data_IF_347294831259
#
_entry.id   IF_347294831259
#
_cell.length_a   1.000
_cell.length_b   1.000
_cell.length_c   1.000
_cell.angle_alpha   90.00
_cell.angle_beta   90.00
_cell.angle_gamma   90.00
#
_symmetry.space_group_name_H-M   'P 1'
#
loop_
_entity.id
_entity.type
_entity.pdbx_description
1 polymer ?
#
# COMPACT_ATOMS: atom_id res chain seq x y z
N UNK A 1 -2.43 -3.16 1.91
CA UNK A 1 -1.57 -1.65 2.41
C UNK A 1 -0.90 -1.32 0.96
N UNK A 2 -1.73 -0.34 0.29
CA UNK A 2 -0.39 0.53 -0.69
C UNK A 2 0.31 1.38 0.60
N UNK A 3 1.62 1.34 0.98
CA UNK A 3 2.44 1.46 1.67
C UNK A 3 2.63 3.31 1.19
N UNK A 4 1.88 4.21 1.47
CA UNK A 4 1.81 5.53 0.66
C UNK A 4 1.49 6.43 1.79
N UNK A 5 1.74 6.51 3.38
CA UNK A 5 1.89 7.57 4.34
C UNK A 5 2.89 8.92 3.44
N UNK A 6 2.13 10.12 3.69
CA UNK A 6 2.49 11.03 2.50
C UNK A 6 2.59 12.38 3.60
N UNK A 7 3.42 12.98 3.25
CA UNK A 7 3.72 14.41 3.80
C UNK A 7 4.17 15.07 2.71
N UNK A 8 3.19 16.26 2.43
CA UNK A 8 3.82 17.91 1.28
C UNK A 8 4.94 18.63 2.75
N UNK A 9 6.25 18.20 2.55
CA UNK A 9 7.23 18.83 3.07
C UNK A 9 7.51 20.57 2.45
N UNK A 10 7.29 21.40 3.84
CA UNK A 10 7.41 22.76 3.51
C UNK A 10 9.31 23.08 3.55
N UNK A 11 9.40 24.47 3.33
CA UNK A 11 10.51 25.13 3.26
C UNK A 11 11.21 24.81 4.57
N UNK A 12 12.10 24.60 5.14
CA UNK A 12 13.13 23.79 6.04
C UNK A 12 14.19 25.05 6.18
N UNK A 13 14.04 26.26 6.75
CA UNK A 13 14.82 27.49 7.38
C UNK A 13 15.35 26.70 8.81
N UNK A 14 16.07 26.83 9.19
CA UNK A 14 16.97 26.45 10.71
C UNK A 14 18.50 27.34 10.56
N UNK A 15 18.57 28.72 10.99
CA UNK A 15 19.66 29.00 12.20
C UNK A 15 18.73 28.86 13.60
N UNK A 16 19.54 28.57 13.85
CA UNK A 16 20.20 28.33 15.63
C UNK A 16 18.39 27.79 16.32
N UNK A 17 17.96 26.88 16.14
CA UNK A 17 16.79 26.02 16.71
C UNK A 17 15.99 26.56 17.97
N UNK A 18 14.92 27.09 16.95
CA UNK A 18 13.58 27.29 17.83
C UNK A 18 12.26 26.29 17.17
N UNK A 19 12.00 25.63 17.28
CA UNK A 19 10.86 24.49 16.69
C UNK A 19 9.71 25.42 16.91
N UNK A 20 8.97 26.41 15.69
CA UNK A 20 7.95 27.05 15.70
C UNK A 20 7.50 25.84 14.69
N UNK A 21 6.28 25.44 15.25
CA UNK A 21 5.39 24.90 14.17
C UNK A 21 4.54 25.78 13.40
N UNK A 22 5.14 25.97 12.16
CA UNK A 22 4.56 26.06 10.71
C UNK A 22 5.30 25.35 9.53
N UNK A 23 3.95 24.97 8.86
CA UNK A 23 4.19 24.76 7.01
C UNK A 23 4.59 22.61 7.18
N UNK A 24 3.91 22.22 7.84
CA UNK A 24 3.66 20.78 7.01
C UNK A 24 2.28 20.70 6.84
N UNK A 25 1.88 20.82 5.45
CA UNK A 25 0.75 21.14 5.05
C UNK A 25 -0.24 19.57 5.49
N UNK A 26 -1.39 19.35 5.58
CA UNK A 26 -2.11 18.46 6.31
C UNK A 26 -1.63 17.25 5.41
N UNK A 27 -0.99 16.24 6.90
CA UNK A 27 -0.67 14.67 6.53
C UNK A 27 -1.91 14.46 5.71
N UNK A 28 -1.45 13.51 4.90
CA UNK A 28 -2.50 12.90 3.82
C UNK A 28 -2.19 10.97 4.16
N UNK A 29 -3.04 10.17 4.62
CA UNK A 29 -2.43 8.77 4.58
C UNK A 29 -2.75 8.19 3.43
N UNK A 30 -2.52 6.57 3.49
CA UNK A 30 -2.76 5.99 2.71
C UNK A 30 -4.39 5.11 2.40
N UNK A 31 -5.05 5.84 3.66
CA UNK A 31 -6.56 5.03 3.89
C UNK A 31 -7.25 6.53 3.00
N UNK A 32 -6.54 7.79 2.68
CA UNK A 32 -7.58 8.90 2.11
C UNK A 32 -7.86 8.15 0.14
N UNK A 33 -8.84 8.40 0.25
CA UNK A 33 -9.98 8.16 -0.95
C UNK A 33 -10.19 9.32 -1.49
N UNK A 34 -10.33 10.51 -1.55
CA UNK A 34 -10.89 11.44 -2.12
C UNK A 34 -10.33 11.73 -3.75
N UNK A 35 -9.32 10.66 -4.12
CA UNK A 35 -8.89 10.32 -5.53
C UNK A 35 -10.31 9.35 -6.06
N UNK A 36 -11.42 10.00 -6.65
CA UNK A 36 -12.67 8.93 -6.82
C UNK A 36 -11.92 7.66 -8.17
N UNK A 37 -12.69 6.51 -8.39
CA UNK A 37 -12.45 6.20 -9.91
C UNK A 37 -12.49 6.81 -10.77
N UNK A 38 -13.76 7.74 -10.99
CA UNK A 38 -13.99 8.50 -12.31
C UNK A 38 -12.51 9.69 -12.37
N UNK A 39 -11.48 10.26 -11.50
CA UNK A 39 -10.33 10.83 -11.62
C UNK A 39 -9.04 10.25 -11.98
N UNK A 40 -9.62 8.81 -11.59
CA UNK A 40 -8.37 8.01 -11.87
C UNK A 40 -8.39 7.66 -12.71
N UNK A 41 -9.12 7.29 -13.60
CA UNK A 41 -9.66 7.02 -14.66
C UNK A 41 -9.28 7.77 -15.84
N UNK A 42 -9.43 9.09 -15.62
CA UNK A 42 -9.42 10.80 -16.06
C UNK A 42 -7.60 10.51 -16.12
N UNK A 43 -6.94 10.36 -15.12
CA UNK A 43 -5.50 10.39 -15.17
C UNK A 43 -4.60 9.11 -16.17
N UNK A 44 -5.40 8.21 -15.47
CA UNK A 44 -4.40 7.05 -16.62
C UNK A 44 -4.74 6.94 -17.96
N UNK A 45 -5.92 7.47 -18.87
CA UNK A 45 -6.02 8.11 -19.77
C UNK A 45 -5.23 9.20 -20.57
N UNK A 46 -4.57 10.02 -19.60
CA UNK A 46 -4.02 11.14 -19.73
C UNK A 46 -2.11 10.40 -19.73
N UNK A 47 -2.58 9.65 -19.16
CA UNK A 47 -1.11 9.25 -19.14
C UNK A 47 -0.49 8.14 -19.87
N UNK A 48 -1.73 7.29 -20.47
CA UNK A 48 -1.32 6.12 -21.49
C UNK A 48 -1.17 7.39 -23.17
N UNK A 49 -2.25 8.39 -23.14
CA UNK A 49 -2.00 9.24 -24.77
C UNK A 49 -0.70 9.72 -24.58
N UNK A 50 0.12 10.11 -23.34
CA UNK A 50 1.32 10.68 -23.20
C UNK A 50 2.03 9.63 -23.80
N UNK A 51 2.17 8.54 -23.02
CA UNK A 51 3.12 7.26 -23.37
C UNK A 51 3.01 6.88 -25.21
N UNK A 52 1.78 7.14 -25.79
CA UNK A 52 1.40 6.67 -27.08
C UNK A 52 2.00 7.26 -28.15
N UNK A 53 1.94 8.44 -27.97
CA UNK A 53 2.49 10.13 -28.72
C UNK A 53 3.90 9.67 -29.08
N UNK A 54 4.60 8.90 -28.57
CA UNK A 54 6.12 8.90 -28.62
C UNK A 54 6.23 8.06 -29.22
N UNK A 55 5.86 6.87 -29.31
CA UNK A 55 6.37 5.32 -30.07
C UNK A 55 5.92 5.45 -31.42
N UNK A 56 5.48 6.86 -31.78
CA UNK A 56 5.07 6.89 -33.45
C UNK A 56 6.08 7.38 -34.13
N UNK A 57 7.47 7.64 -33.40
CA UNK A 57 8.33 7.81 -33.31
C UNK A 57 9.33 6.97 -33.82
N UNK A 58 9.63 6.02 -33.27
CA UNK A 58 10.40 4.58 -33.46
C UNK A 58 9.19 3.73 -33.96
N UNK A 59 9.42 3.04 -35.21
CA UNK A 59 9.20 2.16 -35.61
C UNK A 59 10.20 0.92 -35.52
N UNK A 60 9.86 0.05 -34.28
CA UNK A 60 10.04 -1.58 -34.12
C UNK A 60 8.97 -1.94 -33.75
N UNK A 61 8.24 -2.99 -34.67
CA UNK A 61 7.46 -3.66 -34.27
C UNK A 61 7.43 -4.66 -33.10
N UNK A 62 7.03 -4.39 -31.96
CA UNK A 62 7.33 -5.80 -31.19
C UNK A 62 5.49 -5.70 -31.14
N UNK A 63 5.53 -6.85 -31.61
CA UNK A 63 3.99 -7.51 -31.35
C UNK A 63 3.85 -8.42 -30.43
N UNK A 64 3.81 -7.57 -28.85
CA UNK A 64 3.34 -8.11 -27.69
C UNK A 64 2.56 -6.93 -26.87
N UNK A 65 1.56 -7.61 -26.52
CA UNK A 65 0.99 -6.52 -25.16
C UNK A 65 2.12 -5.73 -24.31
N UNK A 66 2.89 -5.29 -24.39
CA UNK A 66 3.31 -3.99 -23.32
C UNK A 66 2.83 -4.12 -22.36
N UNK A 67 2.80 -4.74 -21.30
CA UNK A 67 2.24 -4.18 -19.46
C UNK A 67 3.64 -3.22 -19.20
N UNK A 68 2.72 -1.89 -18.64
CA UNK A 68 3.19 -0.69 -18.26
C UNK A 68 4.81 -1.27 -17.55
N UNK A 69 5.91 -0.49 -17.54
CA UNK A 69 7.13 -1.02 -16.68
C UNK A 69 6.91 -0.05 -15.30
N UNK A 70 6.14 1.19 -15.59
CA UNK A 70 6.03 2.39 -14.47
C UNK A 70 4.30 1.91 -13.39
N UNK A 71 4.44 2.23 -12.16
CA UNK A 71 3.97 1.84 -10.82
C UNK A 71 2.29 2.78 -11.66
N UNK A 72 1.22 2.28 -11.32
CA UNK A 72 -0.30 2.81 -11.41
C UNK A 72 -0.44 3.92 -10.86
N UNK A 73 -0.77 4.86 -11.14
CA UNK A 73 -2.13 5.63 -10.43
C UNK A 73 -2.50 5.39 -9.63
N UNK A 74 -3.06 5.46 -8.61
CA UNK A 74 -3.94 4.92 -7.78
C UNK A 74 -4.41 5.41 -6.64
N UNK A 75 -5.68 5.43 -5.95
CA UNK A 75 -6.15 5.95 -4.73
C UNK A 75 -5.06 5.96 -3.86
N UNK A 76 -5.17 6.18 -2.95
CA UNK A 76 -4.15 6.43 -1.93
C UNK A 76 -2.72 6.47 -1.68
N UNK A 77 -2.12 6.52 -3.42
CA UNK A 77 -0.95 6.85 -3.45
C UNK A 77 -0.54 8.07 -4.00
N UNK A 78 0.93 8.37 -3.51
CA UNK A 78 1.21 9.88 -3.23
C UNK A 78 0.96 11.17 -4.39
N UNK A 79 1.13 10.22 -5.47
CA UNK A 79 0.87 10.95 -6.54
C UNK A 79 -0.38 11.71 -7.25
N UNK A 80 -1.02 10.67 -6.91
CA UNK A 80 -2.29 10.33 -6.91
C UNK A 80 -3.23 12.15 -6.22
N UNK A 81 -2.96 11.81 -4.92
CA UNK A 81 -3.27 13.33 -3.49
C UNK A 81 -2.52 13.88 -3.98
N UNK A 82 -1.29 14.11 -4.65
CA UNK A 82 -0.54 15.17 -5.20
C UNK A 82 -1.21 16.36 -6.75
N UNK A 83 -1.81 14.95 -7.37
CA UNK A 83 -2.14 15.90 -8.48
C UNK A 83 -3.71 16.57 -8.10
N UNK A 84 -4.36 15.89 -7.36
CA UNK A 84 -5.71 16.58 -6.58
C UNK A 84 -5.19 17.40 -5.84
N UNK A 85 -4.23 17.96 -5.19
CA UNK A 85 -3.93 19.01 -4.34
C UNK A 85 -3.37 19.67 -5.56
N UNK A 86 -2.63 19.52 -6.49
CA UNK A 86 -2.37 20.75 -7.20
C UNK A 86 -3.55 21.21 -8.34
N UNK A 87 -4.31 20.14 -8.24
CA UNK A 87 -5.63 20.54 -9.70
C UNK A 87 -7.26 21.39 -8.68
N UNK A 88 -7.35 21.17 -7.46
CA UNK A 88 -8.45 21.35 -6.01
C UNK A 88 -7.56 22.21 -5.04
N UNK A 89 -6.74 22.11 -4.41
CA UNK A 89 -6.71 23.00 -3.36
C UNK A 89 -4.65 23.59 -3.62
N UNK A 90 -4.53 23.98 -4.32
CA UNK A 90 -3.16 24.94 -4.78
C UNK A 90 -2.51 25.60 -3.92
N UNK A 91 -3.15 26.35 -2.95
CA UNK A 91 -2.81 27.37 -2.07
C UNK A 91 -2.05 26.34 -0.70
N UNK A 92 -2.94 24.93 -0.96
CA UNK A 92 -2.47 24.10 0.53
C UNK A 92 -1.08 23.68 -0.01
N UNK A 93 -0.80 23.56 -1.62
CA UNK A 93 1.13 23.47 -1.72
C UNK A 93 1.71 24.71 -2.24
N UNK A 94 1.84 25.64 -2.26
CA UNK A 94 2.14 26.74 -2.29
C UNK A 94 3.12 27.33 -0.79
N UNK A 95 4.17 27.43 -1.70
CA UNK A 95 5.94 27.42 -0.75
C UNK A 95 6.19 26.04 -0.92
N UNK A 96 6.04 25.24 -0.93
CA UNK A 96 6.74 24.01 -0.43
C UNK A 96 7.30 22.89 -1.81
N UNK A 97 8.40 22.54 -1.67
CA UNK A 97 9.39 22.33 -2.73
C UNK A 97 9.52 20.96 -2.65
N UNK A 98 9.13 19.98 -1.65
CA UNK A 98 9.96 18.93 -1.85
C UNK A 98 8.73 18.26 -0.90
N UNK A 99 7.93 16.99 -1.74
CA UNK A 99 6.85 15.89 -1.11
C UNK A 99 7.64 14.48 -0.89
N UNK A 100 7.16 13.52 0.16
CA UNK A 100 7.75 12.19 0.38
C UNK A 100 6.75 11.14 1.42
N UNK A 101 7.19 10.97 1.76
CA UNK A 101 6.58 9.54 2.64
C UNK A 101 6.92 10.20 3.81
N UNK A 102 5.81 9.56 5.28
CA UNK A 102 6.36 9.95 6.20
C UNK A 102 8.22 9.71 7.35
N UNK A 103 8.35 8.02 6.37
CA UNK A 103 9.42 7.79 6.80
C UNK A 103 10.75 8.33 5.91
N UNK A 104 10.58 8.52 5.07
CA UNK A 104 11.46 10.02 4.25
C UNK A 104 11.72 10.89 4.90
N UNK A 105 10.81 11.68 5.22
CA UNK A 105 10.46 12.69 5.88
C UNK A 105 11.31 12.77 7.47
N UNK A 106 11.44 11.74 7.75
CA UNK A 106 11.67 11.74 9.37
C UNK A 106 13.15 11.21 9.24
N UNK A 107 13.41 10.33 7.86
CA UNK A 107 14.69 10.36 7.98
C UNK A 107 15.93 11.72 7.31
N UNK A 108 15.53 12.52 6.53
CA UNK A 108 15.53 14.09 6.17
C UNK A 108 15.61 14.81 7.26
N UNK A 109 15.00 14.46 8.14
CA UNK A 109 14.97 15.28 9.27
C UNK A 109 16.42 14.75 10.14
N UNK A 110 16.02 13.93 10.18
CA UNK A 110 17.40 13.21 11.11
C UNK A 110 18.83 13.93 10.36
N UNK A 111 18.33 13.74 9.27
CA UNK A 111 19.94 14.08 8.73
C UNK A 111 20.17 15.55 8.74
N UNK A 112 19.81 16.06 9.63
CA UNK A 112 19.20 17.53 10.03
C UNK A 112 19.60 18.73 8.16
N UNK A 113 19.01 17.45 7.29
CA UNK A 113 18.84 17.84 5.55
C UNK A 113 17.97 19.23 5.85
N UNK A 114 18.44 19.76 4.08
CA UNK A 114 17.31 21.45 4.11
C UNK A 114 17.16 21.76 3.02
N UNK A 115 17.65 20.67 1.99
CA UNK A 115 17.43 21.53 0.47
C UNK A 115 16.51 19.85 -0.84
N UNK A 116 16.04 20.39 -1.35
CA UNK A 116 15.20 19.40 -2.46
C UNK A 116 16.13 18.56 -2.34
N UNK A 117 17.56 18.60 -2.84
CA UNK A 117 18.33 18.02 -3.44
C UNK A 117 19.20 16.97 -2.61
N UNK A 118 18.61 16.78 -1.19
CA UNK A 118 18.63 15.53 -0.59
C UNK A 118 17.65 15.26 0.08
N UNK A 119 16.41 15.14 -0.42
CA UNK A 119 15.46 14.64 -0.52
C UNK A 119 15.11 12.99 -1.56
N UNK A 120 15.08 12.00 -0.51
CA UNK A 120 15.78 10.46 -1.16
C UNK A 120 14.38 9.57 -0.90
N UNK A 121 13.94 9.09 -1.56
CA UNK A 121 12.85 7.45 -1.33
C UNK A 121 13.12 6.53 -1.78
N UNK A 122 13.39 5.17 -0.93
CA UNK A 122 13.53 4.14 -1.68
C UNK A 122 12.44 3.59 -3.14
N UNK A 123 12.70 2.31 -3.54
CA UNK A 123 12.11 1.96 -5.03
C UNK A 123 10.72 1.32 -4.41
N UNK A 124 10.19 1.08 -3.60
CA UNK A 124 9.22 0.44 -2.71
C UNK A 124 8.73 1.42 -2.26
N UNK A 125 8.70 2.50 -1.61
CA UNK A 125 7.83 3.80 -1.39
C UNK A 125 8.13 4.11 -2.91
N UNK A 126 8.51 4.35 -3.75
CA UNK A 126 8.67 5.19 -4.74
C UNK A 126 7.40 4.51 -5.72
N UNK A 127 7.53 2.79 -5.72
CA UNK A 127 6.71 2.32 -6.07
C UNK A 127 4.97 3.10 -6.19
N UNK A 128 4.82 2.66 -4.39
CA UNK A 128 3.55 3.14 -3.60
C UNK A 128 3.25 4.20 -3.96
N UNK A 129 3.91 5.47 -3.99
CA UNK A 129 3.77 6.70 -4.69
C UNK A 129 3.02 6.85 -6.17
N UNK A 130 3.08 5.76 -6.93
CA UNK A 130 2.80 6.00 -8.50
C UNK A 130 3.67 6.78 -9.39
N UNK A 131 3.90 5.98 -10.63
CA UNK A 131 4.84 6.64 -11.21
C UNK A 131 5.92 6.45 -11.85
N UNK A 132 6.20 5.26 -10.76
CA UNK A 132 7.71 5.20 -10.59
C UNK A 132 8.51 3.79 -12.02
N UNK A 133 9.30 4.05 -12.72
CA UNK A 133 9.11 2.62 -13.40
C UNK A 133 10.31 1.74 -13.02
N UNK A 134 9.66 0.51 -12.94
CA UNK A 134 10.52 -0.38 -12.40
C UNK A 134 11.62 -0.94 -13.20
N UNK A 135 12.02 -0.64 -14.54
CA UNK A 135 13.24 -0.89 -15.19
C UNK A 135 14.28 0.10 -15.22
N UNK A 136 14.25 1.46 -14.73
CA UNK A 136 14.66 2.19 -15.01
C UNK A 136 15.02 3.08 -13.34
N UNK A 137 14.43 2.41 -12.57
CA UNK A 137 14.25 2.91 -11.40
C UNK A 137 14.21 4.16 -10.52
N UNK A 138 13.22 4.42 -11.93
CA UNK A 138 13.03 6.47 -11.60
C UNK A 138 11.90 6.90 -11.79
N UNK A 139 11.55 8.26 -11.49
CA UNK A 139 10.07 8.56 -11.69
C UNK A 139 9.91 8.36 -13.40
N UNK A 140 9.07 7.92 -13.65
CA UNK A 140 8.64 8.13 -15.17
C UNK A 140 8.61 9.58 -15.57
N UNK A 141 9.08 9.90 -16.55
CA UNK A 141 9.23 11.49 -16.80
C UNK A 141 7.56 11.73 -17.30
N UNK A 142 7.31 11.39 -18.35
CA UNK A 142 5.71 11.04 -18.97
C UNK A 142 4.64 10.97 -18.11
N UNK A 143 5.07 10.57 -16.79
CA UNK A 143 3.78 10.73 -15.93
C UNK A 143 3.92 12.01 -14.89
N UNK A 144 4.97 12.34 -14.72
CA UNK A 144 5.40 13.36 -13.45
C UNK A 144 5.78 15.12 -14.54
N UNK A 145 6.21 14.87 -15.58
CA UNK A 145 6.32 16.51 -15.74
C UNK A 145 5.58 17.52 -15.96
N UNK A 146 5.82 18.63 -15.34
CA UNK A 146 5.56 20.23 -15.57
C UNK A 146 5.91 21.00 -15.98
N UNK A 147 6.61 21.45 -17.30
CA UNK A 147 7.93 22.15 -17.84
C UNK A 147 7.16 23.59 -17.48
N UNK A 148 7.80 24.17 -15.92
CA UNK A 148 7.75 25.49 -15.42
C UNK A 148 7.91 26.31 -16.35
N UNK A 149 7.13 26.94 -16.92
CA UNK A 149 7.84 28.26 -17.88
C UNK A 149 7.11 29.26 -17.09
N UNK A 150 7.67 29.88 -16.50
CA UNK A 150 7.88 30.87 -15.77
C UNK A 150 6.43 31.39 -15.46
N UNK A 151 6.44 31.97 -13.49
CA UNK A 151 5.47 33.26 -13.15
C UNK A 151 5.41 33.89 -14.24
N UNK A 152 4.04 34.69 -14.48
CA UNK A 152 3.83 35.80 -14.63
C UNK A 152 2.57 36.54 -13.58
N UNK A 153 3.23 37.01 -12.79
CA UNK A 153 2.52 37.75 -12.13
C UNK A 153 2.11 39.17 -12.51
N UNK A 154 0.51 39.21 -12.97
CA UNK A 154 -0.33 40.15 -13.25
C UNK A 154 -0.77 40.23 -12.24
N UNK A 155 -0.70 41.71 -11.56
CA UNK A 155 -1.13 42.35 -10.40
C UNK A 155 -2.08 43.21 -10.92
N UNK A 156 -3.30 43.07 -10.90
CA UNK A 156 -4.46 43.31 -11.13
C UNK A 156 -4.98 43.66 -9.93
N UNK A 157 -5.19 45.47 -9.69
CA UNK A 157 -6.24 45.82 -8.52
C UNK A 157 -6.67 44.93 -7.65
N UNK A 158 -6.54 44.45 -7.01
CA UNK A 158 -7.67 44.17 -5.77
C UNK A 158 -8.86 42.64 -5.84
N UNK A 159 -8.01 41.08 -6.53
CA UNK A 159 -8.39 40.30 -6.42
C UNK A 159 -7.13 39.72 -7.04
N UNK A 160 -6.73 38.39 -5.94
CA UNK A 160 -5.83 37.31 -6.10
C UNK A 160 -6.62 35.86 -6.89
N UNK A 161 -6.90 36.36 -8.21
CA UNK A 161 -7.26 35.25 -8.66
C UNK A 161 -6.03 34.26 -9.44
N UNK A 162 -5.56 33.46 -8.70
CA UNK A 162 -4.41 32.59 -9.50
C UNK A 162 -5.45 31.91 -10.69
N UNK A 163 -4.99 32.58 -11.73
CA UNK A 163 -4.93 31.84 -12.94
C UNK A 163 -3.94 31.04 -13.78
N UNK A 164 -4.00 29.77 -13.44
CA UNK A 164 -2.86 29.11 -13.95
C UNK A 164 -3.14 28.97 -15.53
N UNK A 165 -2.37 29.70 -16.63
CA UNK A 165 -1.80 29.63 -17.83
C UNK A 165 -1.89 28.34 -18.16
N UNK A 166 -2.45 27.52 -18.93
CA UNK A 166 -1.86 26.16 -19.80
C UNK A 166 -1.34 26.69 -21.09
N UNK A 167 -0.38 26.14 -20.87
CA UNK A 167 0.35 25.92 -22.74
C UNK A 167 0.98 24.86 -22.77
N UNK A 168 0.74 24.23 -23.88
CA UNK A 168 1.18 22.98 -24.45
C UNK A 168 2.40 22.73 -24.40
N UNK A 169 2.80 21.51 -23.77
CA UNK A 169 4.14 20.72 -23.39
C UNK A 169 3.31 19.40 -22.82
N UNK A 170 2.41 18.44 -23.76
CA UNK A 170 1.66 17.22 -22.92
C UNK A 170 2.66 16.64 -22.10
N UNK A 171 2.58 16.55 -20.75
CA UNK A 171 3.20 15.95 -19.67
C UNK A 171 1.77 15.29 -18.92
N UNK A 172 1.64 13.88 -18.45
CA UNK A 172 0.38 13.95 -18.12
C UNK A 172 -0.30 14.45 -16.95
N UNK A 173 0.43 14.58 -15.77
CA UNK A 173 -0.46 14.86 -14.52
C UNK A 173 -0.13 16.65 -14.35
N UNK A 174 0.92 17.09 -15.27
CA UNK A 174 1.45 18.34 -14.96
C UNK A 174 2.07 18.68 -13.63
N UNK A 175 2.73 17.89 -13.16
CA UNK A 175 3.67 17.71 -11.58
C UNK A 175 4.93 18.11 -11.91
N UNK A 176 5.84 19.16 -10.68
CA UNK A 176 6.89 19.84 -10.96
C UNK A 176 7.49 18.29 -10.20
N UNK A 177 8.30 17.78 -11.45
CA UNK A 177 8.83 16.89 -11.18
C UNK A 177 10.34 16.79 -10.68
N UNK A 178 10.46 18.24 -10.30
CA UNK A 178 11.90 18.52 -9.44
C UNK A 178 11.45 19.12 -7.88
N UNK A 179 10.24 18.57 -7.10
CA UNK A 179 9.92 18.32 -5.96
C UNK A 179 10.07 16.83 -5.36
N UNK A 180 9.96 15.82 -6.63
CA UNK A 180 9.69 14.08 -6.54
C UNK A 180 11.18 13.82 -5.38
N UNK A 181 11.40 12.81 -4.74
CA UNK A 181 12.43 12.51 -4.12
C UNK A 181 13.57 12.22 -5.35
N UNK A 182 14.71 11.94 -4.85
CA UNK A 182 16.00 11.15 -5.89
C UNK A 182 15.57 9.51 -5.00
N UNK A 183 15.23 8.83 -6.05
CA UNK A 183 15.42 7.48 -5.62
C UNK A 183 16.57 6.52 -5.57
N UNK A 184 16.17 6.32 -4.68
CA UNK A 184 17.96 5.19 -4.46
C UNK A 184 17.10 3.82 -3.90
N UNK A 185 18.67 3.12 -4.18
CA UNK A 185 18.46 1.91 -3.68
C UNK A 185 18.40 1.57 -2.27
N UNK A 186 17.39 0.21 -1.78
CA UNK A 186 17.18 0.02 -0.21
C UNK A 186 18.51 -0.13 0.55
N UNK A 187 19.04 0.34 1.55
CA UNK A 187 20.09 -0.09 2.38
C UNK A 187 21.23 1.39 2.10
N UNK A 188 21.07 2.46 1.17
CA UNK A 188 21.43 3.44 1.07
C UNK A 188 21.78 4.10 2.28
N UNK A 189 22.77 5.02 2.56
CA UNK A 189 23.21 5.81 3.80
C UNK A 189 22.73 6.64 2.99
N UNK A 190 21.72 7.97 3.18
CA UNK A 190 21.64 9.58 3.29
C UNK A 190 21.99 10.61 3.62
N UNK A 191 22.39 10.24 4.68
CA UNK A 191 23.16 11.14 5.50
C UNK A 191 23.94 10.53 6.87
N UNK A 192 24.61 11.64 8.14
CA UNK A 192 24.51 11.11 9.59
C UNK A 192 23.72 11.98 10.41
N UNK A 193 23.36 11.14 11.71
CA UNK A 193 22.09 12.11 12.23
C UNK A 193 22.81 13.64 13.07
N UNK A 194 22.30 14.46 12.69
CA UNK A 194 22.81 15.74 13.03
C UNK A 194 21.93 16.17 14.50
N UNK A 195 22.40 17.48 15.31
CA UNK A 195 22.18 17.98 16.65
C UNK A 195 20.48 17.69 16.71
N UNK A 196 19.30 17.60 15.18
CA UNK A 196 18.18 17.58 15.60
C UNK A 196 17.74 16.24 15.88
N UNK A 197 18.74 15.11 15.91
CA UNK A 197 18.37 14.08 15.92
C UNK A 197 18.81 13.61 17.79
N UNK A 198 19.58 14.11 17.88
CA UNK A 198 20.25 14.10 19.22
C UNK A 198 18.95 14.95 20.33
N UNK A 199 18.77 15.73 19.97
CA UNK A 199 17.03 16.11 20.71
C UNK A 199 15.66 15.07 20.80
N UNK A 200 15.81 14.33 19.37
CA UNK A 200 14.73 12.93 19.34
C UNK A 200 15.61 11.91 19.90
N UNK A 201 16.88 11.85 20.58
CA UNK A 201 17.56 10.64 21.37
C UNK A 201 18.27 9.54 20.68
N UNK A 202 18.21 9.94 19.56
CA UNK A 202 19.57 9.80 18.89
C UNK A 202 20.60 10.11 18.09
N UNK A 203 22.04 9.21 19.02
CA UNK A 203 23.35 9.64 19.40
C UNK A 203 23.89 10.87 17.92
N UNK A 204 24.78 11.95 17.76
CA UNK A 204 25.27 12.41 16.79
C UNK A 204 26.69 11.59 16.10
N UNK A 205 26.07 11.66 14.66
CA UNK A 205 27.11 11.11 13.92
C UNK A 205 26.58 9.33 13.29
N UNK A 206 26.26 9.48 13.74
CA UNK A 206 25.49 7.81 13.72
C UNK A 206 24.61 7.88 11.72
N UNK A 207 25.11 7.02 11.16
CA UNK A 207 24.93 6.97 9.73
C UNK A 207 23.15 6.66 10.12
N UNK A 208 22.53 7.19 9.03
CA UNK A 208 21.05 6.95 9.17
C UNK A 208 21.08 6.60 7.27
N UNK A 209 20.15 5.46 7.42
CA UNK A 209 19.19 4.49 6.18
C UNK A 209 18.71 5.49 5.60
N UNK A 210 18.59 4.83 4.22
CA UNK A 210 17.28 5.62 3.53
C UNK A 210 16.18 4.82 3.95
N UNK A 211 15.14 5.09 4.61
CA UNK A 211 13.69 5.03 5.07
C UNK A 211 12.87 3.66 3.91
N UNK A 212 12.14 2.61 4.19
CA UNK A 212 11.96 1.67 3.45
C UNK A 212 10.52 1.27 3.44
N UNK A 213 9.70 0.58 3.19
CA UNK A 213 8.46 0.69 3.24
C UNK A 213 8.13 -0.12 4.66
N UNK A 214 6.81 0.00 5.10
CA UNK A 214 6.45 -0.99 5.86
C UNK A 214 6.50 -2.86 5.42
N UNK A 215 5.30 -2.64 4.66
CA UNK A 215 5.02 -4.04 4.22
C UNK A 215 6.06 -4.59 3.83
N UNK A 216 6.97 -4.40 3.11
CA UNK A 216 8.74 -5.23 2.37
C UNK A 216 9.46 -5.47 3.74
N UNK A 217 9.60 -4.30 4.74
CA UNK A 217 10.25 -4.87 5.94
C UNK A 217 10.05 -5.68 6.69
N UNK A 218 8.27 -5.98 6.43
CA UNK A 218 7.61 -6.86 7.59
C UNK A 218 7.72 -8.27 6.75
N UNK A 219 8.13 -8.11 5.90
CA UNK A 219 7.99 -9.49 4.65
C UNK A 219 9.53 -9.96 4.95
N UNK A 220 10.64 -8.81 5.09
CA UNK A 220 12.05 -9.18 5.45
C UNK A 220 12.42 -9.70 6.45
N UNK A 221 11.72 -9.38 7.38
CA UNK A 221 11.51 -9.74 9.13
C UNK A 221 11.18 -11.37 9.10
N UNK A 222 10.26 -11.58 8.97
CA UNK A 222 9.76 -12.83 8.51
C UNK A 222 10.14 -13.83 7.91
N UNK A 223 10.67 -13.46 6.73
CA UNK A 223 11.62 -14.28 5.76
C UNK A 223 13.20 -14.42 6.82
N UNK A 224 13.55 -13.53 7.29
CA UNK A 224 15.03 -13.37 8.33
C UNK A 224 14.24 -14.67 9.78
N UNK A 225 13.28 -14.56 10.22
CA UNK A 225 13.35 -15.30 11.37
C UNK A 225 13.31 -17.07 10.39
N UNK A 226 12.41 -17.25 9.22
CA UNK A 226 12.11 -18.36 8.74
C UNK A 226 13.62 -19.20 8.54
N UNK A 227 14.65 -18.50 8.46
CA UNK A 227 15.90 -19.04 7.91
C UNK A 227 16.74 -19.72 9.36
N UNK A 228 16.25 -20.32 10.36
CA UNK A 228 16.49 -21.44 11.05
C UNK A 228 15.51 -22.23 11.35
N UNK A 229 16.00 -23.45 11.33
CA UNK A 229 15.34 -24.67 10.93
C UNK A 229 14.05 -25.20 12.01
N UNK A 230 14.85 -24.38 13.47
CA UNK A 230 14.36 -25.09 14.54
C UNK A 230 13.47 -24.40 15.35
N UNK A 231 13.14 -23.11 14.90
CA UNK A 231 12.35 -21.96 15.91
C UNK A 231 11.29 -21.64 15.15
N UNK A 232 10.52 -21.91 14.55
CA UNK A 232 8.90 -21.29 14.23
C UNK A 232 7.82 -21.16 15.54
N UNK A 233 8.48 -20.43 16.23
CA UNK A 233 8.01 -19.43 17.02
C UNK A 233 7.59 -18.48 16.44
N UNK A 234 6.28 -18.10 16.02
CA UNK A 234 5.86 -16.74 14.94
C UNK A 234 5.96 -15.94 15.69
N UNK A 235 6.77 -14.75 15.70
CA UNK A 235 6.92 -13.38 16.14
C UNK A 235 5.23 -12.75 15.97
N UNK A 236 5.10 -12.10 17.02
CA UNK A 236 3.56 -10.92 16.92
C UNK A 236 3.84 -9.74 16.61
N UNK A 237 3.62 -9.47 15.30
CA UNK A 237 3.60 -8.50 14.84
C UNK A 237 1.76 -8.15 14.52
N UNK A 238 2.08 -7.50 15.46
CA UNK A 238 0.08 -6.66 15.68
C UNK A 238 0.31 -5.38 14.70
N UNK A 239 -0.09 -5.42 13.40
CA UNK A 239 0.08 -4.83 12.21
C UNK A 239 -1.82 -5.03 11.52
N UNK A 240 -2.76 -4.26 11.69
CA UNK A 240 -3.64 -4.44 11.38
C UNK A 240 -4.04 -4.57 9.76
N UNK A 241 -3.34 -5.20 9.08
CA UNK A 241 -3.61 -5.04 7.79
C UNK A 241 -4.18 -6.67 6.66
N UNK A 242 -4.63 -6.81 6.24
CA UNK A 242 -4.58 -8.39 5.22
C UNK A 242 -4.29 -8.33 4.44
N UNK A 243 -2.79 -8.93 4.11
CA UNK A 243 -2.17 -8.69 3.27
C UNK A 243 -1.77 -10.19 2.94
N UNK A 244 -1.69 -10.81 1.83
CA UNK A 244 -0.76 -12.22 1.09
C UNK A 244 0.01 -11.09 0.34
N UNK A 245 1.44 -11.61 0.71
CA UNK A 245 2.56 -11.82 0.43
C UNK A 245 2.97 -12.56 -0.28
N UNK A 246 3.96 -12.21 -1.81
CA UNK A 246 4.65 -13.71 -2.06
C UNK A 246 5.66 -13.02 -2.54
N UNK A 247 6.87 -14.07 -2.42
CA UNK A 247 7.80 -13.18 -2.87
C UNK A 247 8.05 -14.25 -4.41
N UNK A 248 8.51 -12.94 -5.46
CA UNK A 248 8.48 -13.39 -6.70
C UNK A 248 9.84 -13.12 -7.09
N UNK A 249 10.71 -14.16 -7.43
CA UNK A 249 11.69 -14.19 -7.92
C UNK A 249 11.88 -14.22 -9.64
N UNK A 250 12.69 -13.22 -10.02
CA UNK A 250 12.64 -12.54 -11.20
C UNK A 250 12.58 -13.52 -12.65
N UNK A 251 13.33 -14.78 -12.45
CA UNK A 251 13.62 -15.82 -13.11
C UNK A 251 11.94 -16.26 -14.07
N UNK A 252 10.54 -16.20 -13.42
CA UNK A 252 9.72 -17.19 -13.31
C UNK A 252 8.62 -16.09 -13.94
N UNK A 253 8.86 -14.69 -14.53
CA UNK A 253 7.55 -14.12 -14.75
C UNK A 253 8.11 -13.14 -15.86
N UNK A 254 7.70 -13.24 -17.01
CA UNK A 254 8.39 -12.96 -18.32
C UNK A 254 6.36 -12.07 -18.40
N UNK A 255 6.08 -11.42 -17.71
CA UNK A 255 4.43 -10.32 -18.08
C UNK A 255 4.51 -9.34 -16.51
N UNK A 256 4.64 -8.17 -17.06
CA UNK A 256 4.31 -7.31 -15.80
C UNK A 256 3.07 -6.73 -15.27
N UNK A 257 2.33 -7.92 -15.74
CA UNK A 257 1.01 -8.16 -15.35
C UNK A 257 0.09 -6.98 -14.34
N UNK A 258 -0.37 -6.28 -14.40
CA UNK A 258 -0.88 -5.49 -13.61
C UNK A 258 -2.32 -6.02 -13.57
N UNK A 259 -2.92 -7.43 -12.99
CA UNK A 259 -3.93 -7.55 -12.81
C UNK A 259 -4.22 -6.66 -11.84
N UNK A 260 -5.72 -6.36 -11.77
CA UNK A 260 -6.10 -5.82 -11.27
C UNK A 260 -6.22 -6.16 -9.36
N UNK A 261 -6.25 -7.36 -9.33
CA UNK A 261 -6.23 -8.03 -8.23
C UNK A 261 -4.76 -8.31 -7.45
N UNK A 262 -4.01 -8.41 -8.45
CA UNK A 262 -2.35 -9.18 -8.08
C UNK A 262 -1.27 -8.39 -8.16
N UNK A 263 -0.83 -7.72 -7.59
CA UNK A 263 0.60 -6.24 -8.00
C UNK A 263 1.65 -6.99 -7.73
N UNK A 264 2.69 -6.40 -8.34
CA UNK A 264 4.22 -6.72 -8.29
C UNK A 264 4.86 -5.44 -7.85
N UNK A 265 5.22 -5.62 -7.20
CA UNK A 265 6.10 -4.61 -6.61
C UNK A 265 7.58 -4.51 -6.39
N UNK A 266 8.27 -3.71 -6.14
CA UNK A 266 9.77 -3.98 -6.08
C UNK A 266 9.41 -4.81 -5.08
N UNK A 267 11.35 -5.36 -4.46
CA UNK A 267 11.48 -5.94 -2.99
C UNK A 267 12.92 -4.94 -2.92
N UNK A 268 13.55 -5.73 -1.20
CA UNK A 268 14.57 -5.01 -0.93
C UNK A 268 15.96 -5.67 -1.79
N UNK A 269 16.26 -6.06 -2.37
CA UNK A 269 16.90 -6.73 -3.15
C UNK A 269 16.78 -6.78 -4.48
N UNK A 270 17.86 -6.47 -5.16
CA UNK A 270 18.22 -6.26 -6.63
C UNK A 270 17.26 -7.53 -7.22
N UNK A 271 16.36 -7.64 -7.93
CA UNK A 271 15.70 -8.47 -8.68
C UNK A 271 14.93 -9.69 -7.98
N UNK A 272 14.43 -9.11 -7.23
CA UNK A 272 13.22 -9.83 -6.42
C UNK A 272 12.16 -8.46 -5.98
N UNK A 273 11.01 -9.34 -6.28
CA UNK A 273 9.75 -9.17 -6.44
C UNK A 273 8.73 -9.18 -5.42
N UNK A 274 7.91 -8.81 -5.12
CA UNK A 274 6.86 -8.87 -4.25
C UNK A 274 5.45 -8.83 -4.65
N UNK A 275 4.82 -10.19 -4.79
CA UNK A 275 3.65 -9.94 -5.12
C UNK A 275 2.79 -9.46 -3.78
N UNK A 276 1.42 -8.74 -4.50
CA UNK A 276 0.34 -8.26 -3.34
C UNK A 276 -0.73 -8.72 -3.82
N UNK A 277 -1.77 -9.47 -3.03
CA UNK A 277 -3.10 -9.63 -3.10
C UNK A 277 -3.37 -8.95 -1.64
N UNK A 278 -4.32 -7.62 -2.79
CA UNK A 278 -5.02 -6.55 -1.70
C UNK A 278 -6.51 -7.04 -1.43
N UNK A 279 -6.84 -7.78 -0.47
CA UNK A 279 -8.19 -8.09 0.34
C UNK A 279 -8.96 -6.78 0.80
N UNK A 280 -10.00 -6.17 0.11
CA UNK A 280 -11.12 -5.76 1.26
C UNK A 280 -11.50 -7.39 2.26
N UNK A 281 -11.50 -8.17 2.17
CA UNK A 281 -12.08 -9.07 2.97
C UNK A 281 -10.76 -9.65 3.80
N UNK A 282 -10.94 -9.88 5.53
CA UNK A 282 -9.51 -10.02 6.30
C UNK A 282 -10.32 -10.63 7.50
N UNK A 283 -9.29 -10.46 8.71
CA UNK A 283 -10.09 -10.55 9.88
C UNK A 283 -11.24 -9.71 10.16
N UNK A 284 -11.59 -8.80 9.70
CA UNK A 284 -13.09 -8.35 9.78
C UNK A 284 -13.91 -8.70 9.29
N UNK A 285 -14.10 -9.88 8.65
CA UNK A 285 -15.10 -10.85 8.19
C UNK A 285 -15.16 -11.49 9.42
N UNK A 286 -14.12 -11.93 10.06
CA UNK A 286 -14.60 -12.86 11.82
C UNK A 286 -14.55 -12.29 12.73
N UNK A 287 -14.20 -11.06 12.79
CA UNK A 287 -14.65 -9.63 13.88
C UNK A 287 -16.18 -9.52 14.08
N UNK A 288 -16.80 -9.06 11.97
CA UNK A 288 -18.33 -8.87 12.09
C UNK A 288 -18.61 -10.15 12.49
N UNK A 289 -18.17 -11.74 12.19
CA UNK A 289 -18.82 -13.16 12.77
C UNK A 289 -19.06 -13.13 14.19
N UNK A 290 -18.17 -12.72 15.13
CA UNK A 290 -18.07 -12.22 16.27
C UNK A 290 -19.53 -11.39 17.07
N UNK A 291 -19.56 -10.52 15.76
CA UNK A 291 -20.01 -9.32 16.87
C UNK A 291 -21.42 -10.03 16.29
N UNK A 292 -21.86 -10.65 15.17
CA UNK A 292 -23.07 -11.08 15.10
C UNK A 292 -23.32 -12.49 16.15
N UNK A 293 -22.44 -13.25 16.59
CA UNK A 293 -22.90 -14.20 17.53
C UNK A 293 -23.20 -13.33 19.26
N UNK A 294 -22.62 -12.05 19.35
CA UNK A 294 -22.55 -11.74 20.57
C UNK A 294 -23.98 -11.25 20.32
N UNK A 295 -24.42 -10.35 19.15
CA UNK A 295 -25.54 -9.97 18.85
C UNK A 295 -26.69 -11.10 18.78
N UNK A 296 -26.88 -12.35 18.79
CA UNK A 296 -27.69 -13.35 18.91
C UNK A 296 -27.77 -14.08 20.21
N UNK A 297 -26.99 -13.79 20.73
CA UNK A 297 -26.84 -14.35 22.31
C UNK A 297 -27.40 -12.97 23.30
N UNK A 298 -27.76 -11.72 22.92
CA UNK A 298 -28.03 -11.23 23.62
C UNK A 298 -29.37 -10.92 23.16
N UNK A 299 -30.17 -10.90 21.94
CA UNK A 299 -31.11 -11.18 21.52
C UNK A 299 -32.26 -11.89 22.15
N UNK A 300 -31.51 -13.34 21.96
CA UNK A 300 -31.89 -14.48 22.88
C UNK A 300 -31.52 -14.92 24.43
N UNK A 301 -31.32 -13.68 25.41
CA UNK A 301 -31.10 -13.52 26.90
C UNK A 301 -32.65 -13.79 27.11
N UNK A 302 -32.29 -14.97 27.80
CA UNK A 302 -33.82 -15.10 28.57
C UNK A 302 -33.97 -13.81 29.66
N UNK A 303 -32.74 -13.57 30.34
CA UNK A 303 -32.32 -12.57 31.38
C UNK A 303 -31.37 -11.42 30.48
N UNK A 304 -32.00 -10.27 30.31
CA UNK A 304 -31.06 -9.37 29.96
C UNK A 304 -30.24 -8.39 30.38
N UNK A 305 -29.72 -9.45 32.01
CA UNK A 305 -28.92 -8.91 32.87
C UNK A 305 -27.86 -9.82 33.07
N UNK A 306 -27.85 -10.43 32.23
CA UNK A 306 -27.06 -12.23 32.35
C UNK A 306 -25.39 -11.66 32.10
N UNK A 307 -24.80 -12.21 32.55
CA UNK A 307 -22.83 -11.36 31.82
C UNK A 307 -23.05 -12.44 30.52
N UNK A 308 -22.51 -11.46 29.20
CA UNK A 308 -22.18 -11.94 28.33
C UNK A 308 -20.64 -12.29 27.93
N UNK A 309 -20.32 -13.44 27.15
CA UNK A 309 -18.75 -13.60 26.97
C UNK A 309 -18.16 -12.16 26.56
N UNK A 310 -16.95 -12.03 26.94
CA UNK A 310 -15.93 -11.03 26.22
C UNK A 310 -15.65 -11.57 24.49
N UNK A 311 -15.23 -10.36 23.96
CA UNK A 311 -14.82 -10.53 22.79
C UNK A 311 -13.65 -11.67 22.50
N UNK A 312 -12.92 -11.63 23.54
CA UNK A 312 -11.71 -12.60 23.47
C UNK A 312 -11.93 -14.37 23.82
N UNK A 313 -13.21 -14.17 24.38
CA UNK A 313 -13.62 -15.80 24.93
C UNK A 313 -14.41 -15.97 23.64
N UNK A 314 -15.39 -14.95 23.21
CA UNK A 314 -15.97 -15.17 21.66
C UNK A 314 -14.77 -15.88 21.01
N UNK A 315 -14.05 -15.34 20.58
CA UNK A 315 -13.36 -15.28 19.94
C UNK A 315 -12.54 -16.91 19.93
N UNK A 316 -11.56 -17.17 20.64
CA UNK A 316 -11.11 -18.53 21.39
C UNK A 316 -12.43 -19.37 21.42
N UNK A 317 -13.75 -19.03 21.56
CA UNK A 317 -14.42 -20.71 21.52
C UNK A 317 -14.90 -20.33 19.77
N UNK A 318 -15.10 -19.39 19.04
CA UNK A 318 -15.75 -20.27 17.79
C UNK A 318 -14.79 -20.61 17.28
N UNK A 319 -13.25 -20.34 17.26
CA UNK A 319 -12.35 -20.90 17.14
C UNK A 319 -11.78 -22.55 17.04
N UNK A 320 -12.39 -22.29 18.05
CA UNK A 320 -11.91 -24.05 18.68
C UNK A 320 -13.56 -24.59 18.29
N UNK A 321 -14.36 -24.44 18.63
CA UNK A 321 -15.53 -24.83 17.32
C UNK A 321 -15.38 -24.87 15.69
N UNK A 322 -14.70 -24.04 15.18
CA UNK A 322 -14.29 -24.05 13.67
C UNK A 322 -12.68 -25.36 13.57
N UNK A 323 -12.28 -25.48 14.45
CA UNK A 323 -10.95 -26.63 14.33
C UNK A 323 -11.71 -27.85 14.34
N UNK A 324 -12.97 -27.79 15.36
CA UNK A 324 -13.40 -29.23 15.45
C UNK A 324 -14.76 -29.84 13.94
N UNK A 325 -14.61 -28.94 12.86
CA UNK A 325 -15.37 -28.82 11.67
C UNK A 325 -14.44 -28.51 10.50
N UNK A 326 -13.51 -29.12 10.43
CA UNK A 326 -12.68 -29.13 9.27
C UNK A 326 -13.03 -29.43 7.74
N UNK A 327 -13.72 -30.69 7.89
CA UNK A 327 -14.61 -31.48 7.01
C UNK A 327 -15.83 -30.94 6.63
N UNK A 328 -16.34 -29.63 6.79
CA UNK A 328 -17.44 -28.85 6.41
C UNK A 328 -17.34 -28.34 4.95
N UNK A 329 -18.53 -29.35 4.67
CA UNK A 329 -18.61 -28.59 3.05
C UNK A 329 -19.26 -27.44 2.81
N UNK A 330 -20.14 -26.77 3.69
CA UNK A 330 -20.09 -25.20 3.82
C UNK A 330 -19.47 -24.08 3.47
N UNK A 331 -20.01 -23.21 2.05
CA UNK A 331 -19.07 -22.65 2.16
C UNK A 331 -19.67 -20.91 2.38
N UNK A 332 -18.49 -20.66 2.78
CA UNK A 332 -18.50 -18.94 2.61
C UNK A 332 -17.78 -17.93 1.75
N UNK A 333 -18.19 -17.56 1.23
CA UNK A 333 -17.58 -16.24 -0.02
C UNK A 333 -17.90 -15.23 1.24
N UNK A 334 -16.34 -14.99 1.27
CA UNK A 334 -16.33 -13.13 2.60
C UNK A 334 -16.23 -12.33 2.27
N UNK A 335 -16.76 -11.99 0.98
CA UNK A 335 -16.61 -10.65 -0.11
C UNK A 335 -18.06 -9.39 0.47
N UNK A 336 -18.19 -9.73 1.53
CA UNK A 336 -19.40 -8.78 2.79
C UNK A 336 -19.57 -7.41 3.00
N UNK A 337 -18.19 -6.80 2.24
CA UNK A 337 -17.87 -5.26 1.80
C UNK A 337 -17.77 -5.11 0.53
N UNK A 338 -17.53 -6.31 -0.71
CA UNK A 338 -17.16 -6.14 -1.37
C UNK A 338 -15.44 -6.46 -1.55
N UNK A 339 -14.74 -6.16 -2.87
CA UNK A 339 -13.46 -6.17 -3.57
C UNK A 339 -12.68 -5.12 -4.16
N UNK A 340 -11.45 -5.25 -4.07
CA UNK A 340 -10.91 -3.96 -4.41
C UNK A 340 -11.21 -4.00 -6.13
N UNK A 341 -11.40 -4.97 -6.88
CA UNK A 341 -11.20 -5.08 -8.11
C UNK A 341 -12.62 -5.78 -8.82
N UNK A 342 -13.46 -5.34 -7.69
CA UNK A 342 -15.04 -5.78 -7.65
C UNK A 342 -16.00 -5.41 -7.12
N UNK A 343 -16.22 -4.16 -6.30
CA UNK A 343 -16.31 -3.52 -5.49
C UNK A 343 -18.11 -3.75 -5.12
N UNK A 344 -19.01 -4.53 -6.01
CA UNK A 344 -20.03 -4.74 -6.47
C UNK A 344 -20.08 -6.30 -5.77
N UNK A 345 -19.04 -7.15 -5.65
CA UNK A 345 -19.53 -8.30 -5.28
C UNK A 345 -19.57 -8.30 -4.10
N UNK A 346 -20.82 -9.50 -3.54
CA UNK A 346 -21.43 -10.07 -2.11
C UNK A 346 -20.99 -11.57 -1.99
N UNK A 347 -20.78 -10.84 -0.45
CA UNK A 347 -20.40 -12.64 0.08
C UNK A 347 -21.61 -13.09 0.23
N UNK A 348 -21.61 -14.69 0.03
CA UNK A 348 -22.40 -15.64 0.21
C UNK A 348 -22.39 -16.75 0.92
N UNK A 349 -23.38 -17.54 1.01
CA UNK A 349 -23.51 -19.24 2.00
C UNK A 349 -23.66 -20.00 1.13
N UNK A 350 -22.94 -20.99 0.60
CA UNK A 350 -23.48 -22.09 -0.59
C UNK A 350 -22.90 -23.27 0.14
N UNK A 351 -23.83 -24.30 -0.47
CA UNK A 351 -23.86 -25.94 0.35
C UNK A 351 -24.28 -25.93 1.42
N UNK A 352 -25.35 -24.99 2.17
CA UNK A 352 -26.38 -25.34 3.29
C UNK A 352 -27.07 -26.18 3.29
N UNK A 353 -27.09 -27.22 4.13
CA UNK A 353 -28.02 -27.69 4.74
C UNK A 353 -28.23 -27.80 6.34
N UNK A 354 -29.14 -28.85 6.95
CA UNK A 354 -29.49 -28.85 7.79
C UNK A 354 -28.50 -29.62 8.45
N UNK A 355 -27.48 -30.20 8.53
CA UNK A 355 -26.82 -31.29 9.01
C UNK A 355 -25.41 -30.23 9.40
N UNK A 356 -24.96 -29.03 8.61
CA UNK A 356 -23.81 -28.40 8.50
C UNK A 356 -23.62 -26.75 9.04
N UNK A 357 -25.02 -26.53 10.08
CA UNK A 357 -25.09 -25.14 10.00
C UNK A 357 -24.50 -24.77 11.39
N UNK A 358 -23.63 -25.55 12.29
CA UNK A 358 -23.36 -25.13 13.47
C UNK A 358 -22.34 -24.02 13.04
N UNK A 359 -22.24 -23.28 14.73
CA UNK A 359 -21.20 -21.64 14.61
C UNK A 359 -19.79 -22.31 14.35
N UNK A 360 -19.31 -24.28 14.49
CA UNK A 360 -18.11 -24.62 13.95
C UNK A 360 -18.14 -24.45 12.25
N UNK A 361 -19.20 -24.84 12.12
CA UNK A 361 -19.36 -24.83 10.53
C UNK A 361 -19.23 -23.78 9.76
N UNK A 362 -19.88 -22.57 9.99
CA UNK A 362 -19.65 -20.95 10.02
C UNK A 362 -18.05 -20.61 9.80
N UNK A 363 -18.07 -20.50 10.83
CA UNK A 363 -16.42 -20.59 12.04
C UNK A 363 -15.74 -21.15 10.72
N UNK A 364 -15.37 -22.51 10.29
CA UNK A 364 -14.34 -22.98 9.59
C UNK A 364 -14.84 -22.50 7.95
N UNK A 365 -16.15 -22.32 8.36
CA UNK A 365 -16.36 -21.96 6.36
C UNK A 365 -15.69 -20.60 6.42
N UNK A 366 -16.01 -20.09 6.88
CA UNK A 366 -15.56 -18.25 6.81
C UNK A 366 -13.29 -18.11 7.13
N UNK A 367 -12.85 -19.41 7.72
CA UNK A 367 -11.66 -19.09 7.57
C UNK A 367 -11.07 -19.69 6.44
N UNK A 368 -11.78 -20.91 5.92
CA UNK A 368 -11.56 -21.38 4.00
C UNK A 368 -11.75 -20.07 2.93
N UNK A 369 -13.12 -19.53 3.17
CA UNK A 369 -13.68 -18.58 2.19
C UNK A 369 -12.51 -17.21 2.32
N UNK A 370 -12.07 -17.19 3.50
CA UNK A 370 -10.86 -16.28 4.14
C UNK A 370 -9.54 -16.45 3.00
N UNK A 371 -8.78 -17.71 2.91
CA UNK A 371 -8.15 -18.14 2.09
C UNK A 371 -8.29 -18.22 0.85
N UNK A 372 -9.40 -18.87 0.31
CA UNK A 372 -10.06 -19.25 -1.03
C UNK A 372 -10.16 -17.88 -1.59
N UNK A 373 -10.73 -16.74 -1.00
CA UNK A 373 -10.72 -15.30 -1.41
C UNK A 373 -9.17 -14.63 -1.92
N UNK A 374 -8.84 -15.22 -0.91
CA UNK A 374 -7.24 -14.07 -1.00
C UNK A 374 -6.08 -14.76 -2.30
N UNK A 375 -6.36 -16.43 -2.12
CA UNK A 375 -5.70 -17.68 -3.22
C UNK A 375 -6.35 -17.04 -4.56
N UNK A 376 -7.83 -17.03 -5.11
CA UNK A 376 -8.03 -16.76 -6.13
C UNK A 376 -7.69 -15.08 -6.72
N UNK A 377 -7.51 -14.33 -5.99
CA UNK A 377 -6.65 -13.25 -6.45
C UNK A 377 -5.05 -13.46 -7.24
N UNK A 378 -4.34 -14.75 -6.58
CA UNK A 378 -3.24 -14.43 -7.17
C UNK A 378 -3.50 -15.50 -8.96
N UNK A 379 -2.59 -14.99 -10.01
CA UNK A 379 -2.62 -15.54 -11.24
C UNK A 379 -2.52 -17.02 -11.30
N UNK A 380 -3.13 -17.66 -12.21
CA UNK A 380 -2.86 -19.15 -12.45
C UNK A 380 -1.39 -19.63 -12.83
N UNK A 381 -0.76 -19.09 -13.56
CA UNK A 381 0.57 -19.15 -13.58
C UNK A 381 1.69 -18.93 -12.50
N UNK A 382 0.93 -18.12 -11.66
CA UNK A 382 1.81 -17.91 -10.63
C UNK A 382 1.46 -19.33 -9.30
N UNK A 383 0.41 -19.28 -9.45
CA UNK A 383 -0.17 -20.48 -8.00
C UNK A 383 0.30 -21.86 -8.58
N UNK A 384 0.50 -22.26 -9.81
CA UNK A 384 0.94 -23.36 -9.99
C UNK A 384 2.65 -23.38 -9.41
N UNK A 385 3.39 -22.58 -9.73
CA UNK A 385 5.03 -22.29 -9.21
C UNK A 385 4.59 -22.05 -7.79
N UNK A 386 3.61 -21.52 -6.94
CA UNK A 386 3.51 -21.22 -5.69
C UNK A 386 3.56 -22.73 -4.95
N UNK A 387 2.92 -23.64 -5.34
CA UNK A 387 2.78 -24.60 -4.95
C UNK A 387 4.00 -25.54 -4.46
N UNK A 388 5.13 -25.30 -6.03
CA UNK A 388 6.16 -26.25 -6.44
C UNK A 388 7.61 -25.74 -5.64
N UNK A 389 7.61 -24.24 -5.19
CA UNK A 389 8.47 -23.82 -4.10
C UNK A 389 8.30 -23.33 -2.83
N UNK A 390 9.11 -23.53 -2.12
CA UNK A 390 9.51 -23.17 -0.50
C UNK A 390 9.81 -22.05 -1.09
N UNK A 391 8.53 -20.96 -1.24
CA UNK A 391 8.38 -19.55 -0.93
C UNK A 391 7.63 -19.30 0.58
N UNK A 392 8.86 -17.97 0.98
CA UNK A 392 7.73 -17.92 2.45
C UNK A 392 6.56 -17.34 1.58
N UNK A 393 5.26 -18.25 1.96
CA UNK A 393 4.16 -17.89 2.08
C UNK A 393 3.41 -16.86 3.25
N UNK A 394 3.71 -15.81 3.32
CA UNK A 394 3.70 -15.01 4.35
C UNK A 394 1.73 -14.39 3.99
N UNK A 395 0.67 -14.75 4.63
CA UNK A 395 -0.65 -14.18 5.17
C UNK A 395 -0.09 -13.81 6.32
N UNK A 396 -0.59 -12.59 5.98
CA UNK A 396 -0.88 -11.57 7.27
C UNK A 396 -1.83 -11.70 7.76
N UNK A 397 -2.58 -12.62 7.77
CA UNK A 397 -4.43 -12.95 8.56
C UNK A 397 -4.18 -12.51 9.84
N UNK A 398 -4.50 -11.23 9.82
CA UNK A 398 -4.74 -10.52 11.16
C UNK A 398 -6.14 -11.29 11.65
N UNK A 399 -6.54 -12.52 11.49
CA UNK A 399 -7.39 -13.02 12.26
C UNK A 399 -7.04 -13.57 13.46
N UNK A 400 -6.13 -13.91 14.14
CA UNK A 400 -5.77 -14.23 15.58
C UNK A 400 -4.03 -14.93 15.88
N UNK A 401 -3.59 -14.62 16.79
CA UNK A 401 -2.17 -15.40 17.05
C UNK A 401 -2.72 -17.08 17.30
N UNK A 402 -3.27 -17.36 16.80
CA UNK A 402 -3.92 -18.82 16.87
C UNK A 402 -4.18 -19.71 15.49
N UNK A 403 -3.94 -19.23 14.36
CA UNK A 403 -4.46 -19.94 12.94
C UNK A 403 -2.74 -20.54 12.75
N UNK A 404 -1.99 -21.78 12.85
CA UNK A 404 -2.12 -23.28 12.22
C UNK A 404 -1.44 -23.03 11.10
N UNK A 405 -0.02 -23.49 11.21
CA UNK A 405 0.73 -24.42 10.26
C UNK A 405 -0.51 -25.29 9.45
N UNK A 406 -0.80 -24.07 8.08
CA UNK A 406 -1.12 -25.21 6.71
C UNK A 406 -0.12 -25.44 6.56
N UNK A 407 0.85 -26.53 6.69
CA UNK A 407 1.33 -26.95 5.71
C UNK A 407 0.28 -27.58 4.79
N UNK A 408 1.08 -26.93 2.99
CA UNK A 408 0.43 -27.23 2.15
C UNK A 408 1.11 -28.88 1.94
#
# INVERSE_FOLDING_TARGET
MRSGEFVVVGEIKIPGVYLYAGMICTYITFLDQRCTPSLLTEWRAKIQLANTATDATSLTMEAAGGCASSSPIASGYGLATFTYMMERQPCDVEGFDTCGTIQDFIAFVLCGHSTPSQNCMDVTNAFSWGGFDMNTKTWNPRTCVRTLNFYLHLHFHGVSQCVFYMRTSVQALGLPASMLPIVKAPGAIIGQSSDVAVVLGVPHGKQVYLAMGDHPCAVMTTMAQTRSPADLNLSRTSGTCILRACIIWALTFCAWCFVWRFEVRPFLSENWFLGVAGSLSGGNIFAWFVKQCQAWSQQLAVDPTAEHLSDDTLYARLISLGGTKLDTDLKFSPTLYGEWASPDVRGSIDQLRISNWSLGDISAAICRGLVDNIFSMVPEDLRADLLQQPYVLILFLNCLSYFVNLTL
#
